data_IF_719649641721
#
_entry.id   IF_719649641721
#
_cell.length_a   1.000
_cell.length_b   1.000
_cell.length_c   1.000
_cell.angle_alpha   90.00
_cell.angle_beta   90.00
_cell.angle_gamma   90.00
#
_symmetry.space_group_name_H-M   'P 1'
#
loop_
_entity.id
_entity.type
_entity.pdbx_description
1 polymer ?
#
# COMPACT_ATOMS: atom_id res chain seq x y z
N UNK A 1 22.13 -2.58 -12.55
CA UNK A 1 22.10 -4.40 -11.86
C UNK A 1 23.54 -4.53 -11.82
N UNK A 2 23.79 -5.05 -10.47
CA UNK A 2 25.14 -5.68 -10.01
C UNK A 2 25.38 -7.13 -10.45
N UNK A 3 26.08 -7.43 -11.23
CA UNK A 3 26.41 -8.70 -12.04
C UNK A 3 26.27 -9.87 -10.33
N UNK A 4 26.14 -11.09 -10.61
CA UNK A 4 26.09 -11.64 -9.09
C UNK A 4 27.91 -11.76 -8.69
N UNK A 5 28.46 -11.98 -9.26
CA UNK A 5 30.01 -12.19 -9.46
C UNK A 5 30.06 -10.53 -8.30
N UNK A 6 29.83 -9.75 -9.03
CA UNK A 6 30.24 -8.47 -8.00
C UNK A 6 29.42 -8.36 -6.80
N UNK A 7 28.61 -8.62 -6.88
CA UNK A 7 27.68 -8.92 -4.62
C UNK A 7 28.25 -10.03 -4.33
N UNK A 8 29.00 -10.80 -4.91
CA UNK A 8 29.84 -12.28 -3.81
C UNK A 8 31.04 -11.14 -3.55
N UNK A 9 31.62 -10.33 -4.66
CA UNK A 9 32.96 -9.85 -4.16
C UNK A 9 33.25 -9.03 -3.25
N UNK A 10 31.62 -7.80 -3.09
CA UNK A 10 31.38 -6.94 -2.11
C UNK A 10 31.47 -8.05 -0.80
N UNK A 11 31.43 -8.72 -0.42
CA UNK A 11 30.97 -9.65 0.76
C UNK A 11 32.82 -10.18 0.97
N UNK A 12 33.50 -9.75 1.87
CA UNK A 12 34.77 -9.89 2.35
C UNK A 12 35.20 -10.26 3.43
N UNK A 13 35.99 -11.09 3.63
CA UNK A 13 36.69 -12.03 4.88
C UNK A 13 36.59 -10.96 6.35
N UNK A 14 36.60 -10.08 6.10
CA UNK A 14 36.82 -8.62 6.96
C UNK A 14 35.32 -8.57 7.38
N UNK A 15 34.57 -8.80 6.85
CA UNK A 15 32.81 -8.19 6.51
C UNK A 15 32.07 -9.31 8.16
N UNK A 16 31.48 -8.57 8.79
CA UNK A 16 30.55 -9.09 9.63
C UNK A 16 29.03 -8.88 8.52
N UNK A 17 28.27 -9.99 8.83
CA UNK A 17 27.14 -9.63 7.71
C UNK A 17 25.65 -10.03 9.20
N UNK A 18 24.92 -8.87 9.19
CA UNK A 18 23.57 -8.84 10.09
C UNK A 18 22.56 -9.22 8.87
N UNK A 19 21.45 -10.18 9.32
CA UNK A 19 20.50 -10.31 9.09
C UNK A 19 19.37 -9.66 9.47
N UNK A 20 18.28 -8.85 9.62
CA UNK A 20 17.56 -8.35 10.60
C UNK A 20 15.86 -8.32 9.97
N UNK A 21 15.38 -8.83 10.78
CA UNK A 21 13.67 -9.07 10.49
C UNK A 21 12.94 -7.84 10.97
N UNK A 22 12.35 -7.55 10.12
CA UNK A 22 11.82 -5.80 10.51
C UNK A 22 9.98 -6.21 10.66
N UNK A 23 9.97 -6.17 12.18
CA UNK A 23 8.46 -5.63 12.27
C UNK A 23 8.00 -4.46 12.55
N UNK A 24 6.74 -4.14 13.11
CA UNK A 24 6.15 -2.43 13.36
C UNK A 24 6.82 -2.13 14.80
N UNK A 25 6.79 -2.74 15.30
CA UNK A 25 7.29 -2.31 16.45
C UNK A 25 8.80 -2.54 17.09
N UNK A 26 9.23 -3.68 16.80
CA UNK A 26 9.96 -4.68 17.35
C UNK A 26 11.08 -5.68 15.93
N UNK A 27 11.95 -5.34 16.13
CA UNK A 27 12.79 -5.95 14.81
C UNK A 27 14.01 -7.24 15.86
N UNK A 28 14.37 -7.52 14.93
CA UNK A 28 15.06 -9.08 15.54
C UNK A 28 16.23 -9.18 14.21
N UNK A 29 17.69 -9.09 15.02
CA UNK A 29 18.66 -9.21 14.20
C UNK A 29 19.71 -10.69 15.14
N UNK A 30 20.39 -11.31 13.91
CA UNK A 30 21.84 -11.96 14.01
C UNK A 30 22.56 -11.69 13.00
N UNK A 31 24.36 -12.23 13.71
CA UNK A 31 25.05 -11.79 12.70
C UNK A 31 25.96 -13.33 12.61
N UNK A 32 26.55 -13.55 11.61
CA UNK A 32 27.24 -14.19 10.75
C UNK A 32 28.78 -14.01 10.24
N UNK A 33 29.86 -14.59 9.49
CA UNK A 33 30.77 -14.58 9.14
C UNK A 33 30.22 -14.74 7.83
N UNK A 34 31.56 -14.28 6.82
CA UNK A 34 30.97 -14.96 5.02
C UNK A 34 31.39 -16.52 5.27
N UNK A 35 31.27 -17.38 6.00
CA UNK A 35 31.29 -18.88 6.29
C UNK A 35 30.17 -19.18 6.49
N UNK A 36 29.13 -18.18 7.01
CA UNK A 36 27.89 -18.32 7.53
C UNK A 36 27.92 -18.90 8.98
N UNK A 37 28.83 -18.87 9.65
CA UNK A 37 29.33 -19.51 11.28
C UNK A 37 28.69 -17.85 11.89
N UNK A 38 27.72 -17.98 12.83
CA UNK A 38 27.21 -17.73 14.24
C UNK A 38 28.08 -16.58 14.59
N UNK A 39 28.03 -15.45 15.08
CA UNK A 39 28.90 -14.29 15.55
C UNK A 39 28.33 -13.87 16.87
N UNK A 40 26.85 -14.27 16.94
CA UNK A 40 25.63 -13.69 17.98
C UNK A 40 25.54 -15.73 18.69
N UNK A 41 24.96 -15.24 19.79
CA UNK A 41 24.69 -16.50 20.49
C UNK A 41 23.24 -16.89 20.15
N UNK A 42 22.46 -15.62 20.06
CA UNK A 42 20.86 -15.89 19.44
C UNK A 42 20.86 -14.44 18.78
N UNK A 43 19.04 -14.20 18.60
CA UNK A 43 18.87 -13.05 17.54
C UNK A 43 19.12 -11.95 19.18
N UNK A 44 19.20 -10.50 18.89
CA UNK A 44 19.23 -9.21 19.61
C UNK A 44 18.10 -8.97 19.18
N UNK A 45 17.13 -8.37 20.09
CA UNK A 45 15.79 -8.11 19.72
C UNK A 45 15.74 -5.86 20.19
N UNK A 46 15.55 -5.41 19.30
CA UNK A 46 15.69 -3.77 19.32
C UNK A 46 14.46 -2.97 18.84
N UNK A 47 14.00 -2.20 19.41
CA UNK A 47 12.79 -1.47 19.20
C UNK A 47 12.92 -0.62 17.72
N UNK A 48 11.81 -0.23 17.10
CA UNK A 48 11.91 0.64 16.54
C UNK A 48 11.85 1.86 16.53
N UNK A 49 13.08 2.44 17.05
CA UNK A 49 12.82 3.65 17.97
C UNK A 49 14.51 4.74 17.67
N UNK A 50 14.98 5.56 17.56
CA UNK A 50 16.55 5.97 17.65
C UNK A 50 17.23 5.37 18.73
N UNK A 51 16.67 5.26 20.10
CA UNK A 51 16.95 4.10 21.28
C UNK A 51 17.44 2.64 20.26
N UNK A 52 16.51 2.34 19.93
CA UNK A 52 16.62 0.84 19.62
C UNK A 52 17.54 0.93 18.45
N UNK A 53 17.57 1.64 17.30
CA UNK A 53 18.90 1.75 16.63
C UNK A 53 20.19 1.85 16.72
N UNK A 54 20.24 2.90 18.16
CA UNK A 54 21.95 3.17 18.61
C UNK A 54 22.10 1.54 19.52
N UNK A 55 21.54 1.18 19.54
CA UNK A 55 21.62 -0.24 20.60
C UNK A 55 22.03 -1.57 19.94
N UNK A 56 21.10 -1.23 18.31
CA UNK A 56 21.45 -1.94 17.27
C UNK A 56 22.70 -2.42 17.03
N UNK A 57 23.06 -1.14 16.48
CA UNK A 57 24.61 -0.43 15.79
C UNK A 57 25.58 -0.68 16.78
N UNK A 58 25.25 -0.53 18.36
CA UNK A 58 26.08 -0.44 19.06
C UNK A 58 26.60 -2.44 19.34
N UNK A 59 25.39 -2.61 19.53
CA UNK A 59 25.71 -4.49 19.64
C UNK A 59 26.21 -4.93 18.24
N UNK A 60 25.97 -4.88 17.07
CA UNK A 60 26.36 -5.41 15.86
C UNK A 60 28.20 -4.59 15.80
N UNK A 61 28.67 -3.51 16.55
CA UNK A 61 29.71 -2.74 16.62
C UNK A 61 30.77 -3.47 17.71
N UNK A 62 30.37 -4.02 18.84
CA UNK A 62 30.79 -4.83 19.44
C UNK A 62 30.91 -6.34 19.24
N UNK A 63 29.99 -6.83 18.17
CA UNK A 63 30.29 -8.22 17.65
C UNK A 63 31.34 -7.95 16.53
N UNK A 64 31.74 -6.88 15.92
CA UNK A 64 32.32 -6.74 15.01
C UNK A 64 33.93 -6.69 15.47
N UNK A 65 34.39 -5.92 16.64
CA UNK A 65 35.48 -5.96 17.78
C UNK A 65 35.90 -6.83 17.84
N UNK A 66 34.53 -7.62 19.28
CA UNK A 66 35.14 -9.12 19.37
C UNK A 66 35.69 -10.32 18.50
N UNK A 67 35.08 -10.34 17.10
CA UNK A 67 35.30 -11.07 16.34
C UNK A 67 36.57 -10.75 14.95
N UNK A 68 37.73 -9.77 15.13
CA UNK A 68 38.45 -9.04 14.25
C UNK A 68 37.59 -8.53 12.56
N UNK A 69 36.12 -8.28 12.83
CA UNK A 69 35.70 -7.64 11.82
C UNK A 69 35.29 -6.16 11.43
N UNK A 70 36.01 -5.38 10.35
CA UNK A 70 36.43 -4.40 9.70
C UNK A 70 35.11 -3.42 9.26
N UNK A 71 34.02 -4.29 8.69
CA UNK A 71 33.00 -3.71 8.02
C UNK A 71 31.78 -4.35 8.34
N UNK A 72 30.85 -3.96 8.47
CA UNK A 72 29.32 -4.54 8.51
C UNK A 72 28.43 -4.21 7.36
N UNK A 73 28.00 -5.31 6.97
CA UNK A 73 26.63 -5.20 6.25
C UNK A 73 25.32 -5.74 6.83
N UNK A 74 24.45 -4.54 7.12
CA UNK A 74 23.02 -5.52 7.40
C UNK A 74 22.23 -5.33 6.58
N UNK A 75 21.40 -7.04 6.00
CA UNK A 75 20.69 -7.59 5.53
C UNK A 75 19.66 -7.55 5.72
N UNK A 76 18.55 -6.87 5.30
CA UNK A 76 16.84 -6.70 5.59
C UNK A 76 16.10 -7.13 4.23
N UNK A 77 14.87 -7.49 5.28
CA UNK A 77 13.45 -8.09 3.96
C UNK A 77 12.69 -6.75 4.07
N UNK A 78 12.66 -6.28 3.10
CA UNK A 78 11.61 -5.04 2.58
C UNK A 78 10.17 -5.52 2.98
N UNK A 79 9.92 -5.31 4.14
CA UNK A 79 8.27 -5.93 4.52
C UNK A 79 7.51 -4.85 5.04
N UNK A 80 6.35 -4.21 3.85
CA UNK A 80 5.36 -3.27 4.02
C UNK A 80 6.52 -1.88 3.63
N UNK A 81 6.29 -0.87 5.07
CA UNK A 81 6.92 0.56 5.08
C UNK A 81 8.44 0.61 6.12
N UNK A 82 8.00 -0.17 7.06
CA UNK A 82 8.87 -0.42 8.54
C UNK A 82 10.11 -0.31 8.52
N UNK A 83 10.55 -1.05 7.37
CA UNK A 83 12.26 -0.63 6.93
C UNK A 83 12.80 0.16 6.21
N UNK A 84 12.32 1.56 6.06
CA UNK A 84 12.51 2.87 5.66
C UNK A 84 13.91 3.43 6.62
N UNK A 85 12.65 3.45 7.75
CA UNK A 85 13.23 4.36 8.93
C UNK A 85 14.55 3.57 9.54
N UNK A 86 15.12 2.59 9.99
CA UNK A 86 15.89 1.98 9.99
C UNK A 86 16.94 1.70 8.94
N UNK A 87 16.50 1.50 7.74
CA UNK A 87 17.68 1.31 6.76
C UNK A 87 18.44 2.92 6.35
N UNK A 88 17.27 4.22 6.51
CA UNK A 88 17.90 5.71 6.67
C UNK A 88 18.62 5.91 7.43
N UNK A 89 18.18 5.62 8.65
CA UNK A 89 19.46 5.62 10.11
C UNK A 89 20.44 5.06 9.92
N UNK A 90 20.90 3.15 9.92
CA UNK A 90 22.08 2.97 9.62
C UNK A 90 22.82 3.17 8.43
N UNK A 91 22.21 3.91 7.03
CA UNK A 91 23.32 4.39 6.31
C UNK A 91 23.30 6.16 6.43
N UNK A 92 22.76 6.72 7.18
CA UNK A 92 23.30 8.17 7.37
C UNK A 92 24.60 7.46 8.95
N UNK A 93 24.51 6.26 9.44
CA UNK A 93 25.19 6.32 10.51
C UNK A 93 26.52 5.34 10.30
N UNK A 94 26.61 5.01 8.74
CA UNK A 94 27.86 4.67 8.54
C UNK A 94 28.05 3.18 7.78
N UNK A 95 26.56 2.50 8.34
CA UNK A 95 26.41 0.99 8.31
C UNK A 95 26.04 0.67 6.73
N UNK A 96 26.49 -0.22 6.30
CA UNK A 96 25.53 -0.43 4.69
C UNK A 96 25.13 -1.10 4.60
N UNK A 97 23.67 -1.13 4.43
CA UNK A 97 22.23 -1.71 4.21
C UNK A 97 22.12 -2.50 2.73
N UNK A 98 21.48 -3.45 2.47
CA UNK A 98 20.91 -4.08 1.53
C UNK A 98 19.59 -4.92 1.85
N UNK A 99 19.03 -5.24 0.53
CA UNK A 99 17.53 -5.55 0.94
C UNK A 99 17.53 -7.35 0.51
N UNK A 100 17.46 -7.84 1.23
CA UNK A 100 17.06 -9.52 0.42
C UNK A 100 15.80 -9.54 -0.29
N UNK A 101 15.45 -10.41 -1.33
CA UNK A 101 13.69 -10.65 -1.87
C UNK A 101 12.71 -11.26 -1.03
N UNK A 102 11.99 -10.95 -0.37
CA UNK A 102 10.93 -12.07 0.22
C UNK A 102 10.55 -13.12 -0.14
N UNK A 103 10.11 -13.07 -1.63
CA UNK A 103 10.19 -14.50 -2.60
C UNK A 103 11.82 -15.56 -2.02
N UNK A 104 12.73 -14.98 -1.72
CA UNK A 104 13.91 -16.21 -1.59
C UNK A 104 13.83 -16.45 -0.01
N UNK A 105 13.14 -15.46 0.90
CA UNK A 105 13.22 -15.60 1.97
C UNK A 105 12.12 -17.11 2.43
N UNK A 106 11.33 -16.86 1.48
CA UNK A 106 10.06 -17.82 1.26
C UNK A 106 10.55 -19.28 1.63
N UNK A 107 11.17 -18.99 0.10
CA UNK A 107 11.59 -20.32 -0.36
C UNK A 107 12.92 -20.74 0.57
N UNK A 108 13.85 -20.02 0.91
CA UNK A 108 14.75 -20.58 1.65
C UNK A 108 14.60 -21.28 3.11
N UNK A 109 13.16 -20.82 3.58
CA UNK A 109 12.65 -20.88 4.79
C UNK A 109 12.00 -22.47 4.30
N UNK A 110 11.25 -22.54 3.10
CA UNK A 110 10.53 -24.02 2.96
C UNK A 110 11.73 -25.38 2.74
N UNK A 111 13.03 -24.68 2.28
CA UNK A 111 14.52 -25.68 1.91
C UNK A 111 14.85 -25.91 3.58
N UNK A 112 15.21 -25.01 4.37
CA UNK A 112 16.03 -25.21 5.78
C UNK A 112 15.00 -25.56 6.63
N UNK A 113 13.65 -25.22 6.86
CA UNK A 113 12.70 -25.75 7.67
C UNK A 113 11.40 -26.26 7.31
N UNK A 114 11.42 -27.72 7.48
CA UNK A 114 9.79 -28.04 7.40
C UNK A 114 9.23 -27.85 7.96
N UNK A 115 9.38 -27.30 9.58
CA UNK A 115 8.36 -26.73 10.24
C UNK A 115 7.63 -25.93 9.95
N UNK A 116 6.05 -25.46 9.69
CA UNK A 116 5.42 -24.40 9.71
C UNK A 116 5.31 -23.89 10.98
N UNK A 117 5.70 -24.02 11.81
CA UNK A 117 5.77 -22.75 13.52
C UNK A 117 7.06 -21.85 12.71
N UNK A 118 6.10 -20.83 12.72
CA UNK A 118 6.76 -18.80 12.47
C UNK A 118 7.74 -18.95 13.95
N UNK A 119 8.65 -18.46 13.40
CA UNK A 119 9.43 -18.31 14.38
C UNK A 119 10.61 -16.94 14.27
N UNK A 120 10.19 -15.75 14.61
CA UNK A 120 10.55 -14.60 14.01
C UNK A 120 12.00 -14.50 14.71
N UNK A 121 12.80 -15.65 15.35
CA UNK A 121 14.20 -15.53 15.85
C UNK A 121 15.10 -15.97 14.89
N UNK A 122 14.70 -17.13 14.05
CA UNK A 122 15.27 -17.55 13.12
C UNK A 122 15.48 -16.90 11.51
N UNK A 123 14.59 -16.24 11.93
CA UNK A 123 14.23 -15.06 9.73
C UNK A 123 15.52 -14.42 10.01
N UNK A 124 15.84 -13.61 10.59
CA UNK A 124 17.51 -12.92 10.55
C UNK A 124 18.26 -13.79 10.08
N UNK A 125 18.68 -14.66 10.52
CA UNK A 125 19.54 -15.67 10.28
C UNK A 125 19.89 -16.02 8.71
N UNK A 126 18.67 -16.43 8.24
CA UNK A 126 18.18 -16.75 6.83
C UNK A 126 18.49 -15.43 6.08
N UNK A 127 18.29 -14.45 6.42
CA UNK A 127 18.29 -13.11 5.86
C UNK A 127 20.17 -12.75 5.76
N UNK A 128 20.47 -12.95 6.74
CA UNK A 128 22.50 -12.85 6.57
C UNK A 128 22.81 -13.86 5.55
N UNK A 129 22.41 -15.39 5.69
CA UNK A 129 22.75 -16.53 4.71
C UNK A 129 22.24 -15.90 3.35
N UNK A 130 21.54 -15.37 3.03
CA UNK A 130 20.91 -14.92 1.50
C UNK A 130 22.19 -13.96 1.32
N UNK A 131 22.13 -12.60 2.27
CA UNK A 131 23.46 -11.65 2.06
C UNK A 131 24.51 -12.18 1.75
N UNK A 132 25.18 -13.05 2.02
CA UNK A 132 26.16 -13.71 1.80
C UNK A 132 26.21 -14.85 0.87
N UNK A 133 25.27 -14.87 -0.01
CA UNK A 133 25.12 -16.32 -1.14
C UNK A 133 25.37 -14.86 -1.63
N UNK A 134 25.06 -13.88 -2.06
CA UNK A 134 25.22 -12.80 -3.19
C UNK A 134 23.64 -12.28 -3.56
N UNK A 135 22.63 -13.14 -2.18
CA UNK A 135 20.98 -12.84 -3.34
C UNK A 135 20.09 -11.76 -2.66
N UNK A 136 20.82 -10.54 -2.96
CA UNK A 136 20.13 -9.34 -2.40
C UNK A 136 20.42 -8.10 -3.03
N UNK A 137 20.04 -6.90 -2.92
CA UNK A 137 20.09 -5.87 -3.81
C UNK A 137 20.46 -4.43 -3.24
N UNK A 138 20.82 -3.31 -3.92
CA UNK A 138 20.87 -1.70 -2.70
C UNK A 138 19.47 -1.58 -2.31
N UNK A 139 19.21 -0.82 -1.57
CA UNK A 139 17.94 -0.47 -1.48
C UNK A 139 17.83 0.93 -2.11
N UNK A 140 17.05 1.00 -3.02
CA UNK A 140 16.58 2.50 -3.11
C UNK A 140 15.61 3.84 -2.73
N UNK A 141 16.30 4.25 -1.36
CA UNK A 141 15.88 5.63 -0.42
C UNK A 141 15.99 6.58 -1.24
N UNK A 142 14.61 7.21 -2.34
CA UNK A 142 14.46 8.05 -2.74
C UNK A 142 14.37 9.00 -1.93
N UNK A 143 15.34 10.65 -2.35
CA UNK A 143 15.56 12.00 -1.36
C UNK A 143 15.21 12.64 -1.94
N UNK A 144 15.03 13.83 -0.99
CA UNK A 144 14.20 15.83 -1.50
C UNK A 144 12.91 15.16 -2.00
N UNK A 145 13.04 15.92 -3.26
CA UNK A 145 11.82 16.11 -4.28
C UNK A 145 11.42 14.87 -4.78
N UNK A 146 12.20 13.62 -4.95
CA UNK A 146 11.81 12.58 -5.53
C UNK A 146 11.11 11.48 -4.32
N UNK A 147 11.46 11.81 -3.04
CA UNK A 147 10.96 11.30 -2.12
C UNK A 147 9.44 11.73 -1.86
N UNK A 148 9.23 12.69 -2.13
CA UNK A 148 7.46 13.58 -2.25
C UNK A 148 6.79 13.16 -3.47
N UNK A 149 7.57 13.02 -4.54
CA UNK A 149 7.01 12.40 -5.65
C UNK A 149 6.65 10.89 -5.70
N UNK A 150 7.32 9.78 -5.26
CA UNK A 150 7.32 8.74 -4.72
C UNK A 150 5.98 8.76 -3.72
N UNK A 151 6.04 9.25 -2.74
CA UNK A 151 4.50 9.56 -2.04
C UNK A 151 3.70 9.76 -2.34
N UNK A 152 3.90 10.92 -3.06
CA UNK A 152 2.32 11.45 -3.81
C UNK A 152 2.29 10.40 -4.74
N UNK A 153 2.75 9.89 -5.64
CA UNK A 153 2.41 9.02 -6.83
C UNK A 153 1.36 7.71 -5.84
N UNK A 154 2.12 6.94 -4.97
CA UNK A 154 1.56 5.98 -4.08
C UNK A 154 0.05 6.17 -3.76
N UNK A 155 -0.05 7.38 -3.22
CA UNK A 155 -1.11 8.05 -2.43
C UNK A 155 -2.11 8.30 -3.72
N UNK A 156 -1.91 8.48 -5.00
CA UNK A 156 -2.77 8.64 -5.88
C UNK A 156 -3.37 7.93 -6.32
N UNK A 157 -2.72 6.25 -6.38
CA UNK A 157 -2.74 5.01 -6.80
C UNK A 157 -3.97 4.64 -5.93
N UNK A 158 -3.51 4.97 -4.72
CA UNK A 158 -4.39 4.77 -2.98
C UNK A 158 -6.08 5.04 -3.68
N UNK A 159 -6.28 6.85 -3.85
CA UNK A 159 -7.14 7.13 -4.12
C UNK A 159 -8.16 6.36 -5.54
N UNK A 160 -7.17 6.03 -6.17
CA UNK A 160 -7.76 5.65 -7.48
C UNK A 160 -8.12 4.47 -7.27
N UNK A 161 -7.26 3.35 -6.52
CA UNK A 161 -8.05 2.16 -6.35
C UNK A 161 -9.40 1.98 -5.14
N UNK A 162 -9.75 3.02 -4.15
CA UNK A 162 -10.26 3.56 -3.93
C UNK A 162 -12.04 4.14 -4.50
N UNK A 163 -11.57 5.27 -5.13
CA UNK A 163 -12.61 5.22 -6.28
C UNK A 163 -13.27 4.29 -7.18
N UNK A 164 -12.60 3.42 -7.16
CA UNK A 164 -12.68 1.91 -8.13
C UNK A 164 -13.61 1.17 -7.37
N UNK A 165 -13.12 1.04 -6.10
CA UNK A 165 -13.65 0.55 -4.98
C UNK A 165 -15.34 0.78 -4.74
N UNK A 166 -15.29 2.45 -4.45
CA UNK A 166 -16.34 2.69 -4.42
C UNK A 166 -17.75 2.87 -5.61
N UNK A 167 -16.83 2.91 -6.67
CA UNK A 167 -17.94 2.86 -8.16
C UNK A 167 -18.25 1.57 -7.96
N UNK A 168 -17.47 0.27 -7.93
CA UNK A 168 -18.06 -0.88 -7.86
C UNK A 168 -19.16 -1.34 -6.84
N UNK A 169 -19.28 -0.57 -5.69
CA UNK A 169 -19.86 -0.28 -4.59
C UNK A 169 -21.50 0.17 -4.83
N UNK A 170 -21.31 1.60 -5.70
CA UNK A 170 -22.40 2.26 -6.46
C UNK A 170 -22.73 1.35 -7.20
N UNK A 171 -22.42 0.65 -8.29
CA UNK A 171 -22.92 -0.38 -8.91
C UNK A 171 -23.40 -1.35 -8.43
N UNK A 172 -23.60 -2.00 -7.56
CA UNK A 172 -24.26 -2.71 -6.51
C UNK A 172 -25.46 -2.14 -6.03
N UNK A 173 -25.58 -0.85 -5.24
CA UNK A 173 -26.72 -0.87 -4.71
C UNK A 173 -27.63 -0.43 -5.67
N UNK A 174 -27.50 0.56 -6.92
CA UNK A 174 -27.83 1.37 -8.12
C UNK A 174 -28.50 -0.33 -8.86
N UNK A 175 -27.82 -1.33 -8.81
CA UNK A 175 -28.67 -2.49 -9.64
C UNK A 175 -29.61 -3.29 -8.71
N UNK A 176 -29.82 -2.87 -7.52
CA UNK A 176 -30.64 -3.26 -6.31
C UNK A 176 -32.10 -2.22 -6.52
N UNK A 177 -31.80 -0.85 -6.25
CA UNK A 177 -32.76 0.28 -6.09
C UNK A 177 -33.31 0.64 -7.71
N UNK A 178 -32.52 0.85 -8.42
CA UNK A 178 -32.54 1.49 -9.89
C UNK A 178 -31.61 0.45 -11.02
N UNK A 179 -32.32 -0.65 -11.65
CA UNK A 179 -31.73 -1.24 -12.51
C UNK A 179 -31.29 -1.05 -13.80
N UNK A 180 -32.20 0.08 -13.70
CA UNK A 180 -32.05 0.88 -15.59
C UNK A 180 -31.43 1.62 -15.65
N UNK A 181 -30.51 2.37 -14.06
CA UNK A 181 -29.40 3.42 -14.23
C UNK A 181 -28.21 3.39 -15.26
N UNK A 182 -28.08 2.58 -16.24
CA UNK A 182 -27.14 2.75 -17.04
C UNK A 182 -27.87 2.88 -17.98
N UNK A 183 -29.08 2.65 -18.53
CA UNK A 183 -29.70 3.42 -19.32
C UNK A 183 -30.28 4.42 -19.53
N UNK A 184 -30.12 5.27 -18.22
CA UNK A 184 -30.54 6.02 -17.41
C UNK A 184 -29.77 7.46 -17.38
N UNK A 185 -28.94 6.91 -16.76
CA UNK A 185 -27.54 7.97 -16.98
C UNK A 185 -26.13 7.92 -18.26
N UNK A 186 -26.35 6.38 -18.46
CA UNK A 186 -25.20 6.13 -19.36
C UNK A 186 -24.21 5.96 -18.73
N UNK A 187 -23.25 6.62 -18.28
CA UNK A 187 -22.08 6.56 -17.41
C UNK A 187 -21.99 6.75 -15.75
N UNK A 188 -22.12 5.90 -14.84
CA UNK A 188 -21.95 6.08 -13.46
C UNK A 188 -21.05 7.13 -13.25
N UNK A 189 -19.98 7.01 -13.53
CA UNK A 189 -18.89 7.61 -12.25
C UNK A 189 -18.81 9.22 -13.11
N UNK A 190 -19.45 9.71 -14.19
CA UNK A 190 -19.61 10.68 -14.34
C UNK A 190 -20.27 12.08 -13.45
N UNK A 191 -19.98 13.27 -13.80
CA UNK A 191 -20.00 14.38 -12.98
C UNK A 191 -21.86 14.67 -12.87
N UNK A 192 -21.99 14.40 -14.29
CA UNK A 192 -23.79 14.35 -14.00
C UNK A 192 -24.18 13.83 -13.46
N UNK A 193 -24.09 12.44 -13.37
CA UNK A 193 -24.74 11.57 -12.45
C UNK A 193 -24.38 11.54 -11.01
N UNK A 194 -23.51 11.98 -10.73
CA UNK A 194 -22.68 11.39 -9.06
C UNK A 194 -23.61 13.05 -8.64
N UNK A 195 -23.52 14.19 -9.37
CA UNK A 195 -24.68 15.21 -8.66
C UNK A 195 -25.78 15.68 -8.48
N UNK A 196 -26.50 14.15 -9.29
CA UNK A 196 -27.63 13.58 -9.24
C UNK A 196 -28.00 12.64 -8.09
N UNK A 197 -27.26 11.91 -8.00
CA UNK A 197 -27.35 10.97 -7.01
C UNK A 197 -26.46 11.14 -5.65
N UNK A 198 -25.93 11.86 -5.71
CA UNK A 198 -25.47 12.95 -4.03
C UNK A 198 -26.73 13.19 -3.63
N UNK A 199 -28.00 14.21 -4.05
CA UNK A 199 -29.05 14.33 -3.67
C UNK A 199 -30.72 13.74 -3.87
N UNK A 200 -30.95 12.80 -5.09
CA UNK A 200 -31.33 11.83 -5.21
C UNK A 200 -31.10 10.73 -5.78
N UNK A 201 -30.97 9.83 -4.59
CA UNK A 201 -30.22 8.69 -4.69
C UNK A 201 -31.05 7.34 -5.31
N UNK A 202 -32.57 7.26 -5.24
CA UNK A 202 -33.32 5.93 -5.56
C UNK A 202 -34.59 6.77 -6.74
N UNK A 203 -35.45 5.79 -7.73
CA UNK A 203 -36.01 5.90 -8.19
C UNK A 203 -37.38 7.38 -8.01
N UNK A 204 -37.72 6.66 -6.56
CA UNK A 204 -38.78 7.77 -5.86
C UNK A 204 -38.21 8.95 -5.96
N UNK A 205 -37.28 9.36 -5.25
CA UNK A 205 -36.94 10.76 -4.91
C UNK A 205 -35.66 11.28 -6.82
N UNK A 206 -35.80 10.76 -7.51
CA UNK A 206 -35.50 11.11 -8.99
C UNK A 206 -37.23 11.75 -9.62
N UNK A 207 -37.92 10.98 -9.53
CA UNK A 207 -39.58 11.57 -10.03
C UNK A 207 -39.59 13.02 -9.09
N UNK A 208 -39.63 12.38 -8.16
CA UNK A 208 -39.96 13.63 -6.94
C UNK A 208 -39.24 15.17 -7.24
N UNK A 209 -37.97 15.16 -7.44
CA UNK A 209 -37.16 15.77 -8.01
C UNK A 209 -37.52 17.10 -9.52
N UNK A 210 -37.71 15.69 -10.37
CA UNK A 210 -38.65 16.02 -11.76
C UNK A 210 -37.38 16.61 -12.35
N UNK A 211 -37.85 16.76 -13.99
CA UNK A 211 -36.83 17.58 -14.83
C UNK A 211 -36.35 18.77 -14.40
N UNK A 212 -37.11 19.70 -13.99
CA UNK A 212 -37.01 21.29 -13.29
C UNK A 212 -35.40 21.35 -12.57
N UNK A 213 -36.02 20.22 -11.04
CA UNK A 213 -35.00 20.19 -10.26
C UNK A 213 -33.45 19.56 -10.49
N UNK A 214 -33.50 18.53 -11.57
CA UNK A 214 -31.96 17.79 -12.30
C UNK A 214 -31.15 18.89 -12.80
N UNK A 215 -32.13 19.93 -13.48
CA UNK A 215 -31.13 20.53 -14.45
C UNK A 215 -30.95 21.97 -13.52
N UNK A 216 -31.51 22.31 -12.41
CA UNK A 216 -31.03 23.26 -11.00
C UNK A 216 -29.60 22.46 -10.66
N UNK A 217 -29.46 21.10 -10.40
CA UNK A 217 -28.62 21.20 -9.82
C UNK A 217 -27.18 20.64 -10.58
N UNK A 218 -27.32 20.52 -11.89
CA UNK A 218 -26.52 20.66 -13.08
C UNK A 218 -26.02 21.64 -12.96
N UNK A 219 -26.90 22.60 -13.01
CA UNK A 219 -26.54 24.11 -12.73
C UNK A 219 -25.85 24.88 -12.17
N UNK A 220 -25.97 24.44 -10.71
CA UNK A 220 -25.30 24.75 -9.57
C UNK A 220 -23.96 24.02 -9.18
N UNK A 221 -24.04 22.94 -9.91
CA UNK A 221 -22.34 22.12 -10.05
C UNK A 221 -21.85 22.94 -11.48
N UNK A 222 -22.23 23.76 -11.76
CA UNK A 222 -21.60 24.63 -12.99
C UNK A 222 -21.64 23.37 -14.03
N UNK A 223 -22.07 22.37 -14.26
CA UNK A 223 -21.71 21.56 -15.17
C UNK A 223 -22.59 21.57 -16.56
N UNK A 224 -22.27 22.05 -18.10
CA UNK A 224 -23.14 22.26 -19.37
C UNK A 224 -23.18 21.37 -19.92
N UNK A 225 -24.04 21.56 -20.64
CA UNK A 225 -24.43 20.32 -22.01
C UNK A 225 -25.22 19.39 -21.80
N UNK A 226 -26.06 19.64 -20.76
CA UNK A 226 -27.19 18.57 -20.82
C UNK A 226 -28.54 19.42 -20.85
N UNK A 227 -29.32 19.19 -21.15
CA UNK A 227 -30.66 19.68 -21.15
C UNK A 227 -32.14 19.34 -20.59
N UNK A 228 -33.37 19.54 -20.94
CA UNK A 228 -34.54 19.29 -20.15
C UNK A 228 -34.85 18.00 -21.39
N UNK A 229 -34.44 17.96 -22.39
CA UNK A 229 -34.59 16.33 -23.02
C UNK A 229 -33.53 15.30 -22.39
N UNK A 230 -32.21 15.23 -21.81
CA UNK A 230 -31.77 14.62 -20.70
C UNK A 230 -32.50 14.26 -19.21
N UNK A 231 -32.97 15.22 -19.53
CA UNK A 231 -33.42 15.17 -17.72
C UNK A 231 -34.93 14.27 -17.44
N UNK A 232 -35.79 14.95 -18.63
CA UNK A 232 -37.04 14.19 -19.38
C UNK A 232 -36.88 12.52 -19.02
N UNK A 233 -35.44 12.00 -19.85
CA UNK A 233 -35.35 10.70 -20.43
C UNK A 233 -34.92 9.99 -18.82
N UNK A 234 -34.33 10.41 -18.05
CA UNK A 234 -33.54 10.16 -16.70
C UNK A 234 -35.16 9.64 -16.18
N UNK A 235 -36.26 10.70 -15.89
CA UNK A 235 -37.07 10.91 -15.09
C UNK A 235 -37.89 9.79 -15.36
N UNK A 236 -38.03 9.12 -16.72
CA UNK A 236 -39.11 8.99 -17.45
C UNK A 236 -38.16 7.19 -17.65
N UNK A 237 -37.03 6.86 -17.01
CA UNK A 237 -36.51 5.42 -16.98
C UNK A 237 -36.88 5.59 -15.05
N UNK A 238 -36.53 6.21 -13.98
CA UNK A 238 -36.97 6.43 -12.89
C UNK A 238 -38.58 5.92 -12.06
N UNK A 239 -39.68 6.55 -13.26
CA UNK A 239 -41.11 6.25 -13.55
C UNK A 239 -41.32 4.75 -13.37
N UNK A 240 -40.53 4.46 -14.49
CA UNK A 240 -40.36 2.86 -14.93
C UNK A 240 -39.69 1.85 -14.34
N UNK A 241 -39.43 2.25 -13.19
CA UNK A 241 -38.09 1.00 -12.62
C UNK A 241 -38.82 0.29 -11.59
N UNK A 242 -38.11 -1.03 -11.95
CA UNK A 242 -38.35 -2.41 -11.35
C UNK A 242 -37.49 -2.12 -10.05
N UNK A 243 -36.64 -1.44 -9.66
CA UNK A 243 -35.95 -1.58 -8.27
C UNK A 243 -36.51 -1.72 -7.39
N UNK A 244 -36.57 -2.57 -6.44
CA UNK A 244 -36.90 -2.46 -5.01
C UNK A 244 -37.17 -1.23 -3.84
N UNK A 245 -38.39 -1.68 -3.56
CA UNK A 245 -38.98 -0.50 -3.13
C UNK A 245 -39.12 -0.26 -1.55
N UNK A 246 -38.36 -1.64 -0.74
CA UNK A 246 -38.60 -2.15 0.56
C UNK A 246 -36.52 -1.57 0.92
N UNK A 247 -36.49 -1.27 2.11
CA UNK A 247 -34.82 -0.97 2.32
C UNK A 247 -34.63 0.61 1.82
N UNK A 248 -35.22 1.19 1.17
CA UNK A 248 -34.56 2.24 0.61
C UNK A 248 -33.84 3.37 1.00
N UNK A 249 -34.39 3.19 2.49
CA UNK A 249 -33.76 4.24 3.06
C UNK A 249 -32.53 4.39 3.47
N UNK A 250 -32.09 2.89 3.64
CA UNK A 250 -30.61 2.73 3.78
C UNK A 250 -29.93 2.47 2.32
N UNK A 251 -30.51 2.38 1.54
CA UNK A 251 -30.02 2.20 0.19
C UNK A 251 -29.64 3.95 -0.62
N UNK A 252 -30.95 4.50 -0.10
CA UNK A 252 -30.54 6.08 -0.14
C UNK A 252 -29.42 6.51 -0.20
N UNK A 253 -29.26 6.42 1.42
CA UNK A 253 -27.80 6.93 2.45
C UNK A 253 -26.79 5.99 1.31
N UNK A 254 -26.24 4.64 1.41
CA UNK A 254 -25.37 4.16 0.73
C UNK A 254 -25.19 4.97 -0.63
N UNK A 255 -26.19 4.88 -1.82
CA UNK A 255 -25.77 5.91 -3.05
C UNK A 255 -25.32 7.07 -2.88
N UNK A 256 -25.94 8.39 -1.84
CA UNK A 256 -25.61 9.20 -1.96
C UNK A 256 -24.02 9.35 -1.33
N UNK A 257 -24.04 8.75 -0.07
CA UNK A 257 -22.16 8.56 0.29
C UNK A 257 -21.22 8.67 -1.22
N UNK A 258 -21.60 7.50 -1.78
CA UNK A 258 -20.57 6.49 -2.38
C UNK A 258 -20.60 7.86 -3.40
N UNK A 259 -21.66 7.95 -4.21
CA UNK A 259 -21.49 9.42 -5.19
C UNK A 259 -20.81 10.22 -4.74
N UNK A 260 -20.81 10.76 -3.37
CA UNK A 260 -20.47 11.89 -2.81
C UNK A 260 -18.56 11.42 -2.72
N UNK A 261 -18.35 10.55 -1.85
CA UNK A 261 -16.84 9.50 -1.96
C UNK A 261 -16.01 9.84 -3.37
N UNK A 262 -16.95 9.48 -4.27
CA UNK A 262 -16.39 9.60 -5.60
C UNK A 262 -16.05 10.15 -6.53
N UNK A 263 -16.72 11.69 -6.46
CA UNK A 263 -16.44 13.56 -6.45
C UNK A 263 -15.62 13.88 -5.87
N UNK A 264 -15.26 13.61 -4.39
CA UNK A 264 -14.07 14.04 -3.40
C UNK A 264 -12.68 13.63 -4.30
N UNK A 265 -12.75 12.11 -4.50
CA UNK A 265 -11.36 11.30 -4.82
C UNK A 265 -11.58 11.90 -6.42
N UNK A 266 -12.24 12.13 -7.26
CA UNK A 266 -12.00 12.54 -8.29
C UNK A 266 -11.50 14.39 -8.32
N UNK A 267 -11.37 14.67 -7.50
CA UNK A 267 -11.08 16.46 -7.19
C UNK A 267 -9.62 15.83 -7.02
N UNK A 268 -9.04 15.25 -5.85
CA UNK A 268 -8.27 15.06 -5.79
C UNK A 268 -6.70 13.76 -6.31
N UNK A 269 -7.67 13.69 -7.38
CA UNK A 269 -6.64 12.69 -8.61
C UNK A 269 -6.69 13.71 -9.65
N UNK A 270 -6.93 14.77 -9.93
CA UNK A 270 -6.78 15.62 -11.19
C UNK A 270 -5.76 16.67 -10.61
#
# INVERSE_FOLDING_TARGET
>A
KFAKNDKLSFITDDMLIAGCDIGSETHYIRAIDVRGRELSSGAFEFSNTSEGFANAKAWVLALAAKNDKKQIVLGLEPTGHYWFALAAWMISNGISVVQVNPYAVKQSKEIEDNSQLKDDRKDPKLIANLVKDGNYGMPYLPEKVYADMRRLSMFRDQLTEDRIRNINRLHRELKIYFPEYMDAFGKIDGAFTLEVLKISAIPSDITALGAEGMKNIWHNAKLRGRGYSRANEIVSYAEKSVGLTDGTDAGREAVKWYAEQILVQRKLSC
#
